data_IF_317883652299
#
_entry.id   IF_317883652299
#
_cell.length_a   1.000
_cell.length_b   1.000
_cell.length_c   1.000
_cell.angle_alpha   90.00
_cell.angle_beta   90.00
_cell.angle_gamma   90.00
#
_symmetry.space_group_name_H-M   'P 1'
#
loop_
_entity.id
_entity.type
_entity.pdbx_description
1 polymer ?
#
# COMPACT_ATOMS: atom_id res chain seq x y z
N UNK A 1 -1.95 -4.15 3.75
CA UNK A 1 -2.38 -3.54 2.32
C UNK A 1 -2.71 -4.49 1.50
N UNK A 2 -3.70 -5.06 0.53
CA UNK A 2 -3.82 -5.91 -0.27
C UNK A 2 -3.25 -5.83 -1.72
N UNK A 3 -2.81 -4.75 -2.27
CA UNK A 3 -2.50 -4.31 -3.42
C UNK A 3 -0.97 -5.79 -4.12
N UNK A 4 -1.42 -5.75 -5.19
CA UNK A 4 -0.42 -6.81 -6.18
C UNK A 4 -0.63 -8.21 -4.84
N UNK A 5 -1.40 -8.42 -3.98
CA UNK A 5 -1.53 -9.65 -3.65
C UNK A 5 -2.75 -10.86 -3.85
N UNK A 6 -3.72 -9.75 -3.69
CA UNK A 6 -5.06 -10.40 -4.26
C UNK A 6 -5.84 -9.72 -4.77
N UNK A 7 -5.86 -8.41 -5.27
CA UNK A 7 -6.29 -7.34 -6.11
C UNK A 7 -4.92 -6.47 -6.93
N UNK A 8 -5.74 -6.13 -7.81
CA UNK A 8 -5.96 -5.25 -9.34
C UNK A 8 -6.35 -4.18 -9.08
N UNK A 9 -6.68 -3.14 -10.12
CA UNK A 9 -7.19 -2.60 -10.72
C UNK A 9 -7.04 -2.00 -12.51
N UNK A 10 -7.96 -2.39 -13.04
CA UNK A 10 -8.26 -2.29 -14.80
C UNK A 10 -8.78 -1.36 -14.85
N UNK A 11 -8.66 -0.53 -15.80
CA UNK A 11 -9.21 1.32 -16.43
C UNK A 11 -9.86 0.36 -17.86
N UNK A 12 -11.14 1.16 -18.38
CA UNK A 12 -11.83 0.92 -19.62
C UNK A 12 -10.98 0.73 -20.90
N UNK A 13 -9.49 1.05 -21.12
CA UNK A 13 -8.74 1.28 -21.46
C UNK A 13 -7.88 0.47 -21.45
N UNK A 14 -8.03 -0.86 -20.80
CA UNK A 14 -7.03 -1.56 -20.98
C UNK A 14 -6.04 -1.26 -20.20
N UNK A 15 -5.31 -0.41 -19.03
CA UNK A 15 -4.46 -0.10 -17.91
C UNK A 15 -4.29 -0.48 -17.09
N UNK A 16 -3.84 -1.52 -16.25
CA UNK A 16 -3.70 -1.96 -14.90
C UNK A 16 -2.70 -0.81 -13.96
N UNK A 17 -3.58 -0.80 -12.61
CA UNK A 17 -2.71 -0.29 -11.77
C UNK A 17 -3.07 -0.96 -10.41
N UNK A 18 -1.85 -1.12 -9.55
CA UNK A 18 -2.06 -1.80 -8.37
C UNK A 18 -3.35 -1.17 -7.51
N UNK A 19 -3.97 -0.06 -7.59
CA UNK A 19 -4.75 -0.20 -6.57
C UNK A 19 -5.69 1.05 -7.82
N UNK A 20 -6.84 1.18 -7.56
CA UNK A 20 -8.35 2.09 -7.81
C UNK A 20 -7.55 3.29 -7.80
N UNK A 21 -7.21 3.75 -6.32
CA UNK A 21 -6.42 5.32 -5.96
C UNK A 21 -5.31 5.20 -6.54
N UNK A 22 -4.88 4.54 -7.34
CA UNK A 22 -3.35 4.85 -7.81
C UNK A 22 -2.79 4.83 -9.08
N UNK A 23 -3.81 5.91 -9.87
CA UNK A 23 -3.69 6.34 -11.12
C UNK A 23 -2.59 6.45 -12.07
N UNK A 24 -1.56 6.67 -11.31
CA UNK A 24 -0.13 7.82 -11.41
C UNK A 24 0.55 6.70 -12.23
N UNK A 25 0.65 5.03 -11.21
CA UNK A 25 1.23 4.06 -11.47
C UNK A 25 0.75 3.10 -12.55
N UNK A 26 0.97 3.13 -13.37
CA UNK A 26 0.49 2.28 -14.65
C UNK A 26 1.64 1.14 -14.61
N UNK A 27 0.81 -0.16 -14.56
CA UNK A 27 1.84 -1.70 -14.59
C UNK A 27 2.20 -2.21 -15.67
N UNK A 28 0.68 -2.30 -16.50
CA UNK A 28 0.49 -2.43 -18.15
C UNK A 28 -0.61 -2.64 -18.75
N UNK A 29 -0.96 -2.88 -20.09
CA UNK A 29 -1.76 -2.65 -20.75
C UNK A 29 -1.97 -3.97 -20.87
N UNK A 30 -3.53 -4.52 -21.41
CA UNK A 30 -4.58 -6.04 -21.21
C UNK A 30 -3.97 -6.12 -22.70
N UNK A 31 -4.21 -4.53 -23.75
CA UNK A 31 -3.98 -5.16 -25.28
C UNK A 31 -2.73 -5.63 -25.87
N UNK A 32 -1.49 -5.17 -24.59
CA UNK A 32 -0.28 -5.74 -25.01
C UNK A 32 0.13 -7.21 -24.41
N UNK A 33 -0.26 -7.15 -23.16
CA UNK A 33 -0.06 -8.20 -22.52
C UNK A 33 -0.99 -8.54 -21.65
N UNK A 34 -1.60 -10.41 -21.33
CA UNK A 34 -2.31 -10.83 -20.04
C UNK A 34 -1.84 -10.51 -18.91
N UNK A 35 -3.33 -10.67 -18.30
CA UNK A 35 -2.99 -10.53 -16.82
C UNK A 35 -2.53 -11.56 -16.44
N UNK A 36 -2.66 -12.97 -16.61
CA UNK A 36 -1.65 -13.72 -15.81
C UNK A 36 -0.26 -13.81 -16.16
N UNK A 37 0.20 -12.81 -17.63
CA UNK A 37 1.95 -12.59 -17.41
C UNK A 37 1.83 -11.75 -16.35
N UNK A 38 1.23 -10.30 -16.43
CA UNK A 38 1.37 -8.94 -15.88
C UNK A 38 1.92 -9.98 -14.31
N UNK A 39 0.60 -10.68 -13.60
CA UNK A 39 0.56 -10.87 -12.53
C UNK A 39 1.68 -11.97 -12.19
N UNK A 40 2.18 -12.47 -12.70
CA UNK A 40 3.13 -13.64 -12.56
C UNK A 40 4.78 -12.92 -12.69
N UNK A 41 4.54 -12.17 -13.81
CA UNK A 41 6.42 -11.52 -14.36
C UNK A 41 6.30 -10.11 -14.13
N UNK A 42 5.59 -9.27 -14.24
CA UNK A 42 6.05 -7.72 -13.88
C UNK A 42 6.96 -7.73 -12.66
N UNK A 43 7.83 -6.99 -13.01
CA UNK A 43 8.58 -6.68 -11.62
C UNK A 43 7.97 -5.62 -10.61
N UNK A 44 7.08 -4.87 -11.40
CA UNK A 44 6.51 -4.09 -10.10
C UNK A 44 5.95 -4.74 -9.57
N UNK A 45 4.63 -5.22 -9.72
CA UNK A 45 4.03 -6.81 -8.67
C UNK A 45 4.73 -7.23 -8.09
N UNK A 46 5.97 -7.69 -8.39
CA UNK A 46 6.95 -8.52 -7.64
C UNK A 46 7.49 -7.57 -6.33
N UNK A 47 7.80 -6.68 -7.04
CA UNK A 47 8.25 -5.28 -5.71
C UNK A 47 7.12 -5.30 -4.51
N UNK A 48 5.77 -4.86 -5.29
CA UNK A 48 4.61 -4.58 -4.52
C UNK A 48 4.53 -5.25 -3.29
N UNK A 49 4.35 -6.66 -3.60
CA UNK A 49 3.58 -7.92 -3.06
C UNK A 49 4.94 -8.49 -2.33
N UNK A 50 6.39 -8.22 -2.41
CA UNK A 50 6.92 -8.57 -1.67
C UNK A 50 7.15 -7.75 -0.32
N UNK A 51 6.96 -6.39 0.05
CA UNK A 51 7.16 -5.76 0.71
C UNK A 51 6.28 -6.28 2.02
N UNK A 52 7.15 -5.76 3.02
CA UNK A 52 6.84 -6.25 4.82
C UNK A 52 7.23 -4.74 5.27
N UNK A 53 6.72 -4.72 6.69
CA UNK A 53 6.90 -4.05 8.07
C UNK A 53 8.65 -3.52 7.82
N UNK A 54 9.42 -4.66 7.65
CA UNK A 54 10.62 -4.64 7.79
C UNK A 54 11.59 -4.17 6.44
N UNK A 55 10.52 -3.49 5.47
CA UNK A 55 11.21 -2.71 4.75
C UNK A 55 10.53 -1.37 4.75
N UNK A 56 10.18 -1.01 5.92
CA UNK A 56 10.10 0.20 6.62
C UNK A 56 10.37 0.50 8.38
N UNK A 57 11.62 0.61 8.07
CA UNK A 57 12.38 0.47 9.65
C UNK A 57 11.78 1.17 11.10
N UNK A 58 10.99 2.66 10.33
CA UNK A 58 10.49 3.13 11.10
C UNK A 58 8.88 2.56 11.55
N UNK A 59 8.14 1.86 10.73
CA UNK A 59 7.00 1.74 10.97
C UNK A 59 7.19 0.10 11.99
N UNK A 60 8.43 -1.04 11.01
CA UNK A 60 8.22 -2.04 12.05
C UNK A 60 8.75 -1.55 13.50
N UNK A 61 9.79 -0.54 13.47
CA UNK A 61 9.84 -0.07 15.19
C UNK A 61 8.72 0.50 15.73
N UNK A 62 7.64 0.65 15.30
CA UNK A 62 6.42 1.71 15.51
C UNK A 62 5.64 1.03 16.86
N UNK A 63 5.51 1.44 17.67
CA UNK A 63 4.81 0.79 18.97
C UNK A 63 3.28 0.77 18.47
N UNK A 64 2.65 1.73 17.61
CA UNK A 64 1.40 1.65 16.98
C UNK A 64 0.88 1.01 15.85
N UNK A 65 2.26 0.19 15.18
CA UNK A 65 1.98 -0.67 13.66
C UNK A 65 0.88 -1.53 14.06
N UNK A 66 0.33 -2.31 15.10
CA UNK A 66 -0.39 -3.40 15.54
C UNK A 66 -2.10 -2.25 14.66
N UNK A 67 -2.09 -1.27 15.10
CA UNK A 67 -3.06 -0.34 15.04
C UNK A 67 -2.90 0.60 13.68
N UNK A 68 -2.21 0.24 12.91
CA UNK A 68 -2.02 1.24 11.33
C UNK A 68 -2.34 0.18 10.18
N UNK A 69 -2.72 0.62 9.35
CA UNK A 69 -3.51 0.32 8.38
C UNK A 69 -2.20 0.60 7.10
N UNK A 70 -1.20 0.33 6.85
CA UNK A 70 0.07 1.24 5.89
C UNK A 70 -1.36 1.24 4.46
N UNK A 71 -1.01 1.97 3.83
CA UNK A 71 -1.21 2.39 2.47
C UNK A 71 -0.44 2.57 1.49
N UNK A 72 0.03 1.99 0.75
CA UNK A 72 1.11 2.44 -0.19
C UNK A 72 0.60 3.73 -0.92
N UNK A 73 -0.56 3.36 -1.33
CA UNK A 73 -0.74 5.17 -2.46
C UNK A 73 -1.40 5.53 -1.65
N UNK A 74 -1.72 6.00 -0.36
CA UNK A 74 -1.63 7.47 0.27
C UNK A 74 -0.05 7.76 0.81
N UNK A 75 0.89 6.75 0.88
CA UNK A 75 2.25 7.09 1.29
C UNK A 75 3.03 7.91 0.05
N UNK A 76 2.60 7.38 -1.38
CA UNK A 76 2.95 7.99 -2.42
C UNK A 76 2.06 9.26 -2.82
N UNK A 77 1.01 9.09 -2.16
CA UNK A 77 0.28 10.84 -2.57
C UNK A 77 0.55 11.69 -1.47
N UNK A 78 1.31 11.23 -0.29
CA UNK A 78 1.51 12.25 0.48
C UNK A 78 2.78 12.99 0.35
N UNK A 79 4.19 11.90 -0.36
CA UNK A 79 5.30 12.17 -0.91
C UNK A 79 5.33 13.43 -2.17
N UNK A 80 5.99 13.87 -1.73
CA UNK A 80 5.99 15.00 -3.27
C UNK A 80 6.65 14.57 -4.57
N UNK A 81 7.32 13.21 -3.92
CA UNK A 81 7.77 12.85 -5.31
C UNK A 81 7.37 11.23 -5.59
N UNK A 82 6.28 10.97 -5.27
CA UNK A 82 5.28 10.29 -5.11
C UNK A 82 5.73 8.47 -4.54
N UNK A 83 6.71 8.64 -3.66
CA UNK A 83 7.35 7.55 -3.00
C UNK A 83 6.41 6.66 -2.48
N UNK A 84 6.07 5.50 -2.87
CA UNK A 84 5.36 4.68 -1.89
C UNK A 84 5.99 4.15 -0.60
N UNK A 85 7.25 4.26 -0.42
CA UNK A 85 8.07 3.83 0.86
C UNK A 85 7.78 5.23 1.92
N UNK A 86 7.99 6.42 1.92
CA UNK A 86 7.35 7.90 2.57
C UNK A 86 6.17 7.18 3.82
N UNK A 87 7.06 7.27 4.54
CA UNK A 87 5.79 7.39 5.73
C UNK A 87 5.28 8.26 5.99
N UNK A 88 3.85 7.81 5.99
CA UNK A 88 2.46 8.57 5.98
C UNK A 88 2.39 9.23 7.62
N UNK A 89 2.36 10.52 7.56
CA UNK A 89 2.28 10.99 9.14
C UNK A 89 0.18 11.40 9.04
N UNK A 90 -0.19 11.15 8.28
CA UNK A 90 -1.56 10.93 8.60
C UNK A 90 -1.62 10.19 8.85
N UNK A 91 -1.42 8.55 8.54
CA UNK A 91 -1.79 7.71 8.90
C UNK A 91 -1.17 6.99 10.40
N UNK A 92 0.10 7.74 10.54
CA UNK A 92 0.35 7.59 12.17
C UNK A 92 -0.33 7.96 13.14
N UNK A 93 -0.76 9.06 12.48
CA UNK A 93 -1.44 9.90 13.85
C UNK A 93 -2.52 9.20 14.05
N UNK A 94 -3.70 8.53 12.66
CA UNK A 94 -4.66 7.69 12.90
C UNK A 94 -4.22 6.50 13.81
N UNK A 95 -3.33 5.71 13.43
CA UNK A 95 -3.00 4.68 14.49
C UNK A 95 -2.77 4.99 15.75
N UNK A 96 -2.10 6.31 15.94
CA UNK A 96 -1.54 6.80 17.93
C UNK A 96 -3.05 6.69 18.10
N UNK A 97 -4.16 7.23 17.85
CA UNK A 97 -5.23 7.55 18.09
C UNK A 97 -5.60 6.71 18.51
N UNK A 98 -5.79 5.81 17.54
CA UNK A 98 -6.69 4.12 17.55
C UNK A 98 -5.77 3.50 18.58
N UNK A 99 -4.93 3.86 18.85
CA UNK A 99 -3.93 2.73 20.04
C UNK A 99 -4.40 3.17 21.36
N UNK A 100 -4.70 4.70 21.48
CA UNK A 100 -4.84 6.04 22.99
C UNK A 100 -6.49 5.34 22.87
N UNK A 101 -7.21 5.40 22.24
CA UNK A 101 -8.41 4.67 22.32
C UNK A 101 -9.12 3.60 23.15
N UNK A 102 -8.64 2.54 22.18
CA UNK A 102 -8.23 1.24 22.67
C UNK A 102 -8.14 0.85 24.21
N UNK A 103 -6.97 1.22 24.38
CA UNK A 103 -6.19 1.70 26.46
C UNK A 103 -7.48 2.10 27.09
N UNK A 104 -7.94 3.52 26.51
CA UNK A 104 -9.17 3.85 27.38
C UNK A 104 -10.55 3.23 27.39
N UNK A 105 -10.88 2.62 26.42
CA UNK A 105 -12.04 1.51 26.85
C UNK A 105 -11.46 0.35 27.31
N UNK A 106 -10.46 -0.19 27.43
CA UNK A 106 -10.00 -1.29 28.48
C UNK A 106 -9.80 -2.18 26.90
N UNK A 107 -10.13 -2.02 25.93
CA UNK A 107 -9.99 -2.75 24.75
C UNK A 107 -8.86 -3.17 23.89
N UNK A 108 -7.66 -2.74 24.61
CA UNK A 108 -6.34 -2.41 23.84
C UNK A 108 -5.72 -3.96 24.27
N UNK A 109 -5.22 -4.72 23.27
CA UNK A 109 -4.95 -6.02 23.15
C UNK A 109 -3.46 -6.01 22.83
#
# INVERSE_FOLDING_TARGET
CPVCKNSLCISNTGDVYPCEGWQSLIIGNLKEQSLSELWENSAIINRLRSLKFKDFPKCNSCPDKKYCNTCLVMNANEDVNGNYMHVNTFLCEVARIKHHLMKIKGLGI
#
